data_IF_685712177654
#
_entry.id   IF_685712177654
#
_cell.length_a   1.000
_cell.length_b   1.000
_cell.length_c   1.000
_cell.angle_alpha   90.00
_cell.angle_beta   90.00
_cell.angle_gamma   90.00
#
_symmetry.space_group_name_H-M   'P 1'
#
loop_
_entity.id
_entity.type
_entity.pdbx_description
1 polymer ?
#
# COMPACT_ATOMS: atom_id res chain seq x y z
N UNK A 1 17.30 -34.32 1.42
CA UNK A 1 17.53 -33.50 2.27
C UNK A 1 17.96 -33.42 3.84
N UNK A 2 19.17 -33.00 3.91
CA UNK A 2 19.91 -32.41 5.31
C UNK A 2 18.99 -32.10 6.50
N UNK A 3 18.85 -32.89 7.36
CA UNK A 3 18.05 -32.48 9.07
C UNK A 3 19.09 -31.31 9.37
N UNK A 4 20.43 -31.70 9.50
CA UNK A 4 21.56 -30.73 10.05
C UNK A 4 21.32 -29.39 9.65
N UNK A 5 21.32 -29.28 8.39
CA UNK A 5 21.34 -27.87 7.48
C UNK A 5 19.82 -27.26 8.26
N UNK A 6 18.92 -28.22 7.92
CA UNK A 6 17.61 -27.22 8.39
C UNK A 6 17.33 -26.85 9.81
N UNK A 7 18.25 -27.39 10.59
CA UNK A 7 17.99 -26.87 11.91
C UNK A 7 19.36 -25.84 12.32
N UNK A 8 19.88 -25.87 11.23
CA UNK A 8 20.77 -24.82 11.63
C UNK A 8 20.28 -23.18 10.94
N UNK A 9 19.66 -23.51 9.43
CA UNK A 9 19.18 -22.42 8.95
C UNK A 9 17.84 -22.07 9.89
N UNK A 10 16.53 -22.59 10.41
CA UNK A 10 15.95 -22.08 11.50
C UNK A 10 16.28 -21.66 12.89
N UNK A 11 17.87 -22.59 13.29
CA UNK A 11 18.20 -21.22 14.28
C UNK A 11 19.19 -20.26 13.82
N UNK A 12 19.42 -19.78 12.74
CA UNK A 12 19.53 -18.78 12.46
C UNK A 12 18.70 -17.23 11.69
N UNK A 13 17.84 -18.07 11.26
CA UNK A 13 16.44 -17.53 10.73
C UNK A 13 15.44 -17.46 12.65
N UNK A 14 16.39 -16.63 13.50
CA UNK A 14 15.82 -15.79 14.85
C UNK A 14 14.47 -14.88 14.10
N UNK A 15 13.42 -15.28 13.24
CA UNK A 15 12.60 -14.80 12.77
C UNK A 15 11.14 -15.75 12.24
N UNK A 16 10.32 -15.29 13.50
CA UNK A 16 8.90 -16.06 13.85
C UNK A 16 8.36 -15.85 12.22
N UNK A 17 8.50 -16.87 11.55
CA UNK A 17 7.55 -16.72 10.47
C UNK A 17 5.94 -16.37 10.22
N UNK A 18 5.61 -16.76 11.56
CA UNK A 18 4.23 -16.55 11.67
C UNK A 18 4.11 -15.31 12.20
N UNK A 19 4.75 -14.25 12.58
CA UNK A 19 4.53 -12.95 13.02
C UNK A 19 4.85 -12.37 11.67
N UNK A 20 5.92 -12.95 10.71
CA UNK A 20 5.65 -12.01 8.97
C UNK A 20 4.29 -12.09 8.38
N UNK A 21 3.69 -13.06 8.62
CA UNK A 21 2.61 -14.00 7.69
C UNK A 21 1.60 -13.16 8.51
N UNK A 22 1.29 -12.59 9.48
CA UNK A 22 0.36 -11.95 10.70
C UNK A 22 0.44 -10.64 10.31
N UNK A 23 1.69 -10.36 10.20
CA UNK A 23 1.79 -8.84 10.03
C UNK A 23 1.34 -8.41 7.73
N UNK A 24 1.90 -9.26 7.14
CA UNK A 24 1.46 -8.97 5.66
C UNK A 24 -0.26 -8.88 6.24
N UNK A 25 -0.66 -10.06 6.25
CA UNK A 25 -2.10 -10.45 6.15
C UNK A 25 -3.00 -9.08 6.68
N UNK A 26 -2.17 -8.34 8.03
CA UNK A 26 -2.97 -7.14 8.67
C UNK A 26 -2.61 -6.16 7.77
N UNK A 27 -1.10 -5.97 7.22
CA UNK A 27 -1.46 -5.31 6.19
C UNK A 27 -2.44 -5.01 4.79
N UNK A 28 -2.64 -5.89 4.41
CA UNK A 28 -3.49 -6.04 3.63
C UNK A 28 -5.14 -5.23 3.82
N UNK A 29 -5.47 -6.16 4.90
CA UNK A 29 -6.63 -5.97 5.52
C UNK A 29 -6.73 -4.11 5.81
N UNK A 30 -5.41 -3.31 6.56
CA UNK A 30 -5.97 -2.23 6.80
C UNK A 30 -5.26 -1.46 5.47
N UNK A 31 -4.79 -1.92 4.14
CA UNK A 31 -5.35 -0.94 3.07
C UNK A 31 -6.68 -1.07 2.74
N UNK A 32 -7.54 -2.72 2.76
CA UNK A 32 -8.46 -2.47 2.10
C UNK A 32 -9.90 -1.66 3.33
N UNK A 33 -9.44 -1.54 4.54
CA UNK A 33 -10.29 -0.90 4.73
C UNK A 33 -9.83 0.67 5.06
N UNK A 34 -8.47 0.90 4.53
CA UNK A 34 -8.59 2.31 4.07
C UNK A 34 -9.22 2.72 3.14
N UNK A 35 -9.35 1.74 2.04
CA UNK A 35 -9.57 2.32 0.37
C UNK A 35 -11.09 2.66 0.55
N UNK A 36 -11.97 1.60 1.38
CA UNK A 36 -13.41 1.75 1.96
C UNK A 36 -13.41 3.03 2.38
N UNK A 37 -12.93 3.77 3.75
CA UNK A 37 -12.96 4.68 4.24
C UNK A 37 -12.82 6.14 3.46
N UNK A 38 -11.75 6.11 2.68
CA UNK A 38 -11.50 7.08 1.60
C UNK A 38 -12.39 7.23 0.43
N UNK A 39 -13.42 6.25 0.00
CA UNK A 39 -13.96 6.06 -0.71
C UNK A 39 -15.57 7.23 0.01
N UNK A 40 -15.56 6.23 0.95
CA UNK A 40 -16.77 7.14 1.74
C UNK A 40 -16.23 8.33 2.31
N UNK A 41 -15.08 8.78 2.90
CA UNK A 41 -15.08 10.43 2.84
C UNK A 41 -14.97 11.21 1.43
N UNK A 42 -14.46 10.78 0.66
CA UNK A 42 -14.43 11.49 -0.75
C UNK A 42 -16.11 11.69 -0.90
N UNK A 43 -16.92 11.02 -0.90
CA UNK A 43 -18.53 10.53 -1.49
C UNK A 43 -18.98 11.86 -0.15
N UNK A 44 -19.17 11.41 0.97
CA UNK A 44 -18.97 12.97 1.82
C UNK A 44 -18.80 14.01 1.69
N UNK A 45 -17.64 13.81 0.79
CA UNK A 45 -17.06 15.50 1.49
C UNK A 45 -17.63 16.09 -0.47
N UNK A 46 -17.69 15.56 -1.37
CA UNK A 46 -18.28 15.46 -2.32
C UNK A 46 -19.80 16.22 -2.46
N UNK A 47 -20.26 15.86 -1.73
CA UNK A 47 -22.07 16.03 -0.70
C UNK A 47 -21.62 17.82 -0.49
N UNK A 48 -20.51 18.08 0.18
CA UNK A 48 -20.67 19.14 0.95
C UNK A 48 -19.50 19.88 0.40
N UNK A 49 -19.40 20.08 -0.77
CA UNK A 49 -18.52 20.94 -1.94
C UNK A 49 -17.51 21.47 -1.30
N UNK A 50 -16.94 20.56 -0.36
CA UNK A 50 -14.98 20.38 0.32
C UNK A 50 -14.94 19.71 -0.93
N UNK A 51 -13.05 20.34 -0.58
CA UNK A 51 -11.94 19.75 -1.60
C UNK A 51 -11.64 18.48 -0.97
N UNK A 52 -11.93 17.64 -2.20
CA UNK A 52 -11.74 15.80 -1.85
C UNK A 52 -9.93 15.63 -2.38
N UNK A 53 -9.50 16.33 -2.86
CA UNK A 53 -8.39 16.32 -3.76
C UNK A 53 -7.03 15.90 -2.37
N UNK A 54 -7.13 16.49 -1.45
CA UNK A 54 -6.55 16.04 -0.47
C UNK A 54 -6.23 14.60 0.25
N UNK A 55 -7.21 14.01 0.28
CA UNK A 55 -7.27 13.14 1.07
C UNK A 55 -7.05 12.08 -0.19
N UNK A 56 -7.22 12.43 -1.54
CA UNK A 56 -6.92 11.01 -2.47
C UNK A 56 -5.16 10.93 -2.42
N UNK A 57 -4.47 12.66 -2.60
CA UNK A 57 -3.23 12.42 -2.73
C UNK A 57 -2.55 11.67 -1.23
N UNK A 58 -2.62 11.59 0.04
CA UNK A 58 -2.68 11.03 0.83
C UNK A 58 -2.28 9.67 0.89
N UNK A 59 -4.04 9.06 0.49
CA UNK A 59 -4.09 7.82 -0.32
C UNK A 59 -3.22 7.39 -1.29
N UNK A 60 -3.46 8.09 -2.09
CA UNK A 60 -2.60 7.50 -3.55
C UNK A 60 -0.86 7.68 -3.02
N UNK A 61 -0.55 8.24 -2.45
CA UNK A 61 0.99 8.42 -2.23
C UNK A 61 1.61 7.10 -1.05
N UNK A 62 0.54 7.09 -0.14
CA UNK A 62 1.23 6.04 1.10
C UNK A 62 0.96 4.77 -0.06
N UNK A 63 -0.57 4.35 -0.33
CA UNK A 63 -0.29 2.72 -1.70
C UNK A 63 0.90 2.84 -2.09
N UNK A 64 1.20 4.04 -3.39
CA UNK A 64 2.10 3.87 -3.96
C UNK A 64 3.80 3.81 -3.51
N UNK A 65 3.90 4.62 -1.99
CA UNK A 65 5.38 4.16 -1.43
C UNK A 65 5.39 2.55 -0.89
N UNK A 66 4.10 2.25 -0.79
CA UNK A 66 4.09 0.58 0.08
C UNK A 66 4.28 -0.58 -1.37
N UNK A 67 3.29 -0.05 -2.44
CA UNK A 67 3.33 -1.22 -2.98
C UNK A 67 5.25 -1.00 -4.23
N UNK A 68 5.87 0.17 -3.89
CA UNK A 68 7.20 0.18 -4.79
C UNK A 68 7.79 -0.38 -3.77
N UNK A 69 8.08 -0.53 -2.43
CA UNK A 69 8.68 -1.17 -1.55
C UNK A 69 8.40 -2.80 -1.17
N UNK A 70 7.04 -3.29 -1.74
CA UNK A 70 6.84 -4.38 -1.93
C UNK A 70 7.22 -4.95 -3.10
N UNK A 71 7.23 -4.01 -4.47
CA UNK A 71 7.87 -4.45 -5.85
C UNK A 71 9.37 -4.50 -5.80
N UNK A 72 10.17 -4.43 -4.57
CA UNK A 72 11.37 -3.92 -4.31
C UNK A 72 12.09 -5.43 -3.54
N UNK A 73 11.16 -5.57 -2.76
CA UNK A 73 11.88 -6.64 -1.60
C UNK A 73 10.96 -8.15 -2.52
N UNK A 74 9.60 -8.20 -3.48
CA UNK A 74 9.01 -9.43 -4.16
C UNK A 74 9.40 -9.65 -5.71
N UNK A 75 10.14 -8.71 -6.19
CA UNK A 75 10.23 -8.74 -7.64
C UNK A 75 9.06 -9.52 -8.30
N UNK A 76 7.61 -9.08 -8.02
CA UNK A 76 6.52 -9.54 -8.70
C UNK A 76 5.69 -8.22 -9.69
N UNK A 77 5.56 -8.97 -11.33
CA UNK A 77 5.52 -7.91 -12.02
C UNK A 77 4.18 -7.20 -11.78
N UNK A 78 3.06 -7.70 -10.76
CA UNK A 78 2.09 -7.16 -10.57
C UNK A 78 1.92 -6.01 -9.76
N UNK A 79 2.77 -6.02 -8.84
CA UNK A 79 2.90 -4.85 -7.94
C UNK A 79 3.75 -3.65 -8.39
N UNK A 80 4.64 -3.56 -9.79
CA UNK A 80 5.42 -2.80 -10.26
C UNK A 80 3.66 -2.10 -10.98
N UNK A 81 2.99 -2.56 -11.93
CA UNK A 81 1.80 -2.28 -12.63
C UNK A 81 0.76 -1.32 -11.79
N UNK A 82 0.70 -1.84 -10.83
CA UNK A 82 0.21 -1.29 -9.68
C UNK A 82 0.52 0.31 -8.96
N UNK A 83 1.70 0.03 -8.58
CA UNK A 83 2.64 1.19 -8.63
C UNK A 83 2.87 2.06 -9.30
N UNK A 84 2.63 1.89 -10.68
CA UNK A 84 2.77 3.15 -11.42
C UNK A 84 1.62 3.47 -11.72
N UNK A 85 0.81 2.74 -11.70
CA UNK A 85 -1.16 3.38 -11.70
C UNK A 85 -1.66 4.07 -10.89
N UNK A 86 -0.99 3.58 -9.58
CA UNK A 86 -1.17 4.69 -8.34
C UNK A 86 -0.24 6.16 -8.40
N UNK A 87 0.67 5.50 -8.78
CA UNK A 87 2.04 6.89 -9.31
C UNK A 87 1.12 8.13 -10.22
N UNK A 88 0.69 7.60 -11.09
CA UNK A 88 -0.12 8.31 -11.92
C UNK A 88 -1.51 9.30 -11.54
N UNK A 89 -1.88 8.40 -11.12
CA UNK A 89 -2.71 9.19 -10.51
C UNK A 89 -2.87 10.19 -8.84
N UNK A 90 -2.07 9.84 -8.30
CA UNK A 90 -0.85 10.78 -7.62
C UNK A 90 -0.97 11.79 -8.33
N UNK A 91 0.08 12.10 -9.22
CA UNK A 91 0.57 13.10 -10.07
C UNK A 91 -0.83 13.82 -10.31
N UNK A 92 -2.07 13.16 -10.97
CA UNK A 92 -3.09 13.75 -11.40
C UNK A 92 -3.82 14.70 -10.43
N UNK A 93 -3.86 14.13 -9.12
CA UNK A 93 -4.61 14.41 -7.80
C UNK A 93 -3.48 15.90 -7.54
N UNK A 94 -2.48 15.55 -7.84
CA UNK A 94 -1.74 16.68 -7.17
C UNK A 94 -1.90 17.98 -7.95
N UNK A 95 -1.91 18.04 -9.48
CA UNK A 95 -2.21 18.88 -10.80
C UNK A 95 -3.50 19.81 -10.19
N UNK A 96 -4.85 18.24 -10.05
CA UNK A 96 -5.87 18.76 -9.77
C UNK A 96 -5.83 19.84 -8.36
N UNK A 97 -5.38 19.26 -7.51
CA UNK A 97 -5.47 20.37 -6.33
C UNK A 97 -4.74 21.67 -6.30
N UNK A 98 -3.66 21.38 -7.02
CA UNK A 98 -2.81 23.30 -7.65
C UNK A 98 -3.67 23.74 -8.88
N UNK A 99 -4.75 23.31 -9.70
CA UNK A 99 -5.13 23.58 -10.13
C UNK A 99 -7.03 24.32 -9.93
N UNK A 100 -7.28 23.57 -8.48
CA UNK A 100 -8.48 23.81 -8.34
C UNK A 100 -8.40 24.83 -7.04
N UNK A 101 -7.36 25.34 -6.93
CA UNK A 101 -6.91 26.44 -5.46
C UNK A 101 -6.58 28.09 -6.65
#
# INVERSE_FOLDING_TARGET
>A
MNKEEILKKAQMENVDEREEIVKDHSFRYAYGVMAVLTALFTFLRSQSGQPTTDLIIVTCGSVCASMAYRYYKTRKGDDLFFAILMFVLCVLAIIRFIMER
#
